data_IF_795719961049
#
_entry.id   IF_795719961049
#
_cell.length_a   1.000
_cell.length_b   1.000
_cell.length_c   1.000
_cell.angle_alpha   90.00
_cell.angle_beta   90.00
_cell.angle_gamma   90.00
#
_symmetry.space_group_name_H-M   'P 1'
#
loop_
_entity.id
_entity.type
_entity.pdbx_description
1 polymer ?
#
# COMPACT_ATOMS: atom_id res chain seq x y z
N UNK A 1 34.96 5.44 -2.32
CA UNK A 1 34.29 6.82 -2.78
C UNK A 1 33.33 7.23 -1.66
N UNK A 2 33.57 7.82 -1.04
CA UNK A 2 31.90 8.57 -0.35
C UNK A 2 31.07 9.26 -1.52
N UNK A 3 29.90 8.67 -1.72
CA UNK A 3 29.28 9.61 -1.82
C UNK A 3 28.76 10.61 -1.40
N UNK A 4 28.52 11.68 -1.86
CA UNK A 4 27.94 13.08 -0.75
C UNK A 4 26.16 12.83 -1.14
N UNK A 5 25.57 12.11 0.17
CA UNK A 5 24.25 12.04 0.22
C UNK A 5 23.90 13.62 -0.24
N UNK A 6 23.02 13.65 -1.24
CA UNK A 6 22.39 14.93 -1.48
C UNK A 6 21.15 15.06 -0.38
N UNK A 7 20.97 15.89 0.76
CA UNK A 7 20.27 16.21 2.28
C UNK A 7 18.81 16.20 1.83
N UNK A 8 18.18 15.57 0.71
CA UNK A 8 16.72 16.01 0.28
C UNK A 8 16.15 14.80 -1.07
N UNK A 9 16.36 13.48 -0.83
CA UNK A 9 16.06 12.43 -1.40
C UNK A 9 14.40 12.06 -0.68
N UNK A 10 13.66 11.87 -1.16
CA UNK A 10 12.02 11.70 -0.85
C UNK A 10 12.52 9.81 -0.82
N UNK A 11 13.01 9.32 0.33
CA UNK A 11 13.03 7.39 0.61
C UNK A 11 12.20 7.11 -0.01
N UNK A 12 10.72 7.42 0.84
CA UNK A 12 9.54 6.77 0.18
C UNK A 12 8.99 6.46 -0.82
N UNK A 13 9.32 7.71 -1.63
CA UNK A 13 9.14 8.16 -3.18
C UNK A 13 9.79 7.14 -4.35
N UNK A 14 10.80 6.97 -4.11
CA UNK A 14 12.12 6.63 -4.71
C UNK A 14 11.91 5.15 -4.39
N UNK A 15 11.75 4.30 -2.95
CA UNK A 15 10.91 2.91 -2.85
C UNK A 15 9.88 3.06 -3.83
N UNK A 16 8.60 3.77 -3.94
CA UNK A 16 7.75 3.25 -4.48
C UNK A 16 7.96 3.36 -6.05
N UNK A 17 8.60 4.47 -6.72
CA UNK A 17 9.05 4.48 -8.28
C UNK A 17 9.80 3.34 -8.11
N UNK A 18 11.01 2.50 -7.15
CA UNK A 18 11.43 0.95 -8.01
C UNK A 18 10.43 0.26 -8.19
N UNK A 19 9.76 0.06 -7.13
CA UNK A 19 8.26 -1.13 -7.26
C UNK A 19 7.66 -0.91 -8.30
N UNK A 20 6.96 0.55 -8.64
CA UNK A 20 6.23 0.22 -10.14
C UNK A 20 7.13 0.51 -11.39
N UNK A 21 8.51 0.54 -11.56
CA UNK A 21 9.17 0.63 -12.37
C UNK A 21 9.65 -0.84 -13.17
N UNK A 22 10.14 -1.41 -11.66
CA UNK A 22 10.19 -3.41 -11.90
C UNK A 22 9.07 -4.05 -11.90
N UNK A 23 7.81 -3.56 -12.05
CA UNK A 23 6.62 -4.30 -12.43
C UNK A 23 6.45 -5.58 -11.47
N UNK A 24 7.41 -5.72 -10.71
CA UNK A 24 7.83 -6.78 -9.29
C UNK A 24 7.00 -6.29 -8.09
N UNK A 25 6.38 -6.86 -7.12
CA UNK A 25 6.15 -6.70 -5.78
C UNK A 25 7.33 -7.21 -4.92
N UNK A 26 8.39 -7.85 -5.41
CA UNK A 26 9.49 -8.41 -5.10
C UNK A 26 10.86 -7.99 -5.62
N UNK A 27 11.13 -7.08 -6.12
CA UNK A 27 12.43 -6.72 -7.26
C UNK A 27 14.03 -7.14 -6.87
N UNK A 28 14.13 -8.10 -5.37
CA UNK A 28 15.11 -8.13 -5.27
C UNK A 28 15.31 -9.34 -4.73
N UNK A 29 16.40 -9.69 -6.27
CA UNK A 29 16.89 -10.71 -6.52
C UNK A 29 18.36 -11.02 -5.91
N UNK A 30 19.33 -11.66 -5.66
CA UNK A 30 18.47 -12.82 -4.45
C UNK A 30 18.45 -12.21 -3.18
N UNK A 31 17.39 -12.82 -2.90
CA UNK A 31 16.63 -12.49 -1.44
C UNK A 31 17.57 -12.61 -0.68
N UNK A 32 17.65 -11.61 0.91
CA UNK A 32 19.00 -11.80 1.82
C UNK A 32 18.59 -12.72 2.67
N UNK A 33 16.85 -12.27 3.27
CA UNK A 33 16.59 -12.48 4.32
C UNK A 33 15.24 -13.55 4.56
N UNK A 34 14.68 -13.42 3.17
CA UNK A 34 13.19 -14.14 3.22
C UNK A 34 13.22 -15.31 2.11
N UNK A 35 13.05 -16.71 2.07
CA UNK A 35 12.99 -16.84 1.80
C UNK A 35 12.24 -17.35 0.45
N UNK A 36 12.55 -17.04 -1.04
CA UNK A 36 11.64 -16.75 -2.05
C UNK A 36 11.97 -18.20 -2.70
N UNK A 37 11.06 -18.93 -3.47
CA UNK A 37 10.25 -19.99 -4.90
C UNK A 37 10.57 -18.89 -5.57
N UNK A 38 11.75 -19.82 -6.54
CA UNK A 38 12.47 -19.39 -7.29
C UNK A 38 10.97 -19.71 -8.88
N UNK A 39 10.41 -20.81 -8.48
CA UNK A 39 9.03 -21.10 -9.66
C UNK A 39 8.20 -20.62 -9.23
N UNK A 40 7.99 -19.73 -8.59
CA UNK A 40 6.62 -19.07 -8.06
C UNK A 40 6.61 -17.36 -8.24
N UNK A 41 8.11 -17.12 -8.53
CA UNK A 41 8.51 -15.49 -9.22
C UNK A 41 7.93 -14.62 -9.80
N UNK A 42 7.67 -15.24 -10.72
CA UNK A 42 6.61 -14.56 -12.14
C UNK A 42 5.16 -14.57 -11.41
N UNK A 43 4.51 -14.96 -10.69
CA UNK A 43 3.68 -14.57 -9.86
C UNK A 43 3.07 -13.44 -9.37
N UNK A 44 4.67 -12.68 -9.21
CA UNK A 44 4.95 -11.50 -7.92
C UNK A 44 4.97 -10.73 -8.90
N UNK A 45 5.17 -10.79 -10.82
CA UNK A 45 4.81 -9.77 -11.45
C UNK A 45 3.43 -8.80 -11.29
N UNK A 46 3.83 -7.87 -11.69
CA UNK A 46 2.81 -6.85 -12.51
C UNK A 46 2.14 -6.34 -13.77
N UNK A 47 0.90 -7.13 -13.46
CA UNK A 47 0.56 -6.97 -15.19
C UNK A 47 0.10 -5.71 -15.59
N UNK A 48 -0.54 -5.36 -15.17
CA UNK A 48 -0.99 -3.47 -14.78
C UNK A 48 -0.73 -2.86 -14.00
N UNK A 49 -0.49 -1.65 -13.72
CA UNK A 49 0.19 -0.39 -12.93
C UNK A 49 -1.62 -0.32 -12.05
N UNK A 50 -1.12 -0.91 -10.42
CA UNK A 50 -2.11 -0.48 -9.63
C UNK A 50 -2.67 0.84 -9.45
N UNK A 51 -3.96 1.14 -8.97
CA UNK A 51 -4.36 2.42 -8.71
C UNK A 51 -3.90 2.83 -7.50
N UNK A 52 -3.76 1.98 -6.69
CA UNK A 52 -3.26 1.91 -5.33
C UNK A 52 -2.85 0.71 -4.45
N UNK A 53 -1.40 1.01 -4.62
CA UNK A 53 -0.32 0.49 -4.18
C UNK A 53 -0.13 0.15 -2.48
N UNK A 54 -0.57 -1.00 -1.63
CA UNK A 54 0.25 -0.63 -0.08
C UNK A 54 0.81 -1.45 -0.12
N UNK A 55 2.21 -0.65 0.65
CA UNK A 55 3.35 -1.53 0.74
C UNK A 55 3.16 -1.63 2.69
N UNK A 56 3.20 -3.07 2.92
CA UNK A 56 2.89 -3.37 4.17
C UNK A 56 4.59 -3.12 4.35
N UNK A 57 5.05 -1.89 5.79
CA UNK A 57 6.13 -2.14 6.38
C UNK A 57 6.06 -1.55 7.71
N UNK A 58 6.52 -2.36 8.57
CA UNK A 58 7.03 -1.72 9.90
C UNK A 58 7.64 -0.38 10.47
N UNK A 59 8.62 -0.19 9.19
CA UNK A 59 9.49 0.69 9.48
C UNK A 59 8.81 2.31 8.85
N UNK A 60 8.18 2.40 8.38
CA UNK A 60 7.84 3.49 7.15
C UNK A 60 6.50 3.74 7.55
N UNK A 61 5.97 4.56 7.86
CA UNK A 61 4.29 5.14 7.67
C UNK A 61 4.50 6.32 6.73
N UNK A 62 3.46 6.57 5.67
CA UNK A 62 3.32 7.49 5.07
C UNK A 62 2.28 6.97 3.66
N UNK A 63 1.81 8.02 3.07
CA UNK A 63 1.00 8.16 1.62
C UNK A 63 1.59 9.29 1.20
N UNK A 64 1.74 8.62 -0.19
CA UNK A 64 2.53 9.73 -1.44
C UNK A 64 1.74 9.12 -2.40
N UNK A 65 1.70 9.97 -3.63
CA UNK A 65 1.53 10.00 -5.20
C UNK A 65 2.75 10.00 -5.75
N UNK A 66 2.98 8.91 -6.53
CA UNK A 66 3.37 8.03 -7.37
C UNK A 66 3.57 7.94 -8.40
N UNK A 67 3.51 8.29 -9.91
CA UNK A 67 3.01 7.73 -11.61
C UNK A 67 1.40 7.85 -11.23
N UNK A 68 0.59 8.62 -10.88
CA UNK A 68 -0.58 8.97 -10.62
C UNK A 68 -1.54 7.39 -10.12
N UNK A 69 -0.12 6.66 -9.26
CA UNK A 69 -0.87 5.75 -8.41
C UNK A 69 -0.17 6.14 -6.57
N UNK A 70 -1.88 5.40 -5.72
CA UNK A 70 -1.65 6.00 -4.27
C UNK A 70 -0.73 5.28 -4.29
N UNK A 71 0.39 5.37 -3.27
CA UNK A 71 1.19 4.61 -2.60
C UNK A 71 0.89 4.66 -1.11
N UNK A 72 0.95 3.83 -0.28
CA UNK A 72 0.46 3.79 1.09
C UNK A 72 0.94 2.53 1.87
N UNK A 73 1.25 3.06 2.87
CA UNK A 73 2.02 2.32 4.31
C UNK A 73 1.13 2.34 5.46
N UNK A 74 0.42 1.79 5.59
CA UNK A 74 -0.09 2.01 6.67
C UNK A 74 0.90 1.78 8.87
N UNK A 75 1.84 1.18 8.37
CA UNK A 75 2.78 0.98 9.37
C UNK A 75 2.22 -0.28 10.08
N UNK A 76 3.27 -0.72 11.21
CA UNK A 76 2.61 -1.75 11.99
C UNK A 76 1.36 -1.36 13.07
N UNK A 77 0.26 -2.16 13.13
CA UNK A 77 -1.59 -2.54 13.91
C UNK A 77 -0.59 -2.71 15.32
N UNK A 78 0.27 -2.67 15.87
CA UNK A 78 0.37 -2.94 16.65
C UNK A 78 2.03 -3.07 17.19
N UNK A 79 2.48 -2.05 18.44
CA UNK A 79 4.21 -2.04 18.23
C UNK A 79 4.20 -2.40 19.86
N UNK A 80 4.80 -3.63 20.19
CA UNK A 80 5.05 -4.11 21.26
C UNK A 80 3.66 -4.28 22.34
N UNK A 81 3.64 -3.84 23.57
CA UNK A 81 2.37 -3.21 24.17
C UNK A 81 1.50 -1.94 24.04
N UNK A 82 1.71 -1.59 22.78
CA UNK A 82 1.30 -0.58 22.25
C UNK A 82 0.13 -0.42 21.17
N UNK A 83 -0.66 0.02 21.31
CA UNK A 83 -1.99 0.21 19.76
C UNK A 83 -0.85 0.88 18.46
N UNK A 84 -1.23 0.39 17.68
CA UNK A 84 -0.18 0.53 16.52
C UNK A 84 -1.18 1.70 15.77
N UNK A 85 -1.03 1.64 14.27
CA UNK A 85 -1.95 2.38 13.44
C UNK A 85 -2.51 1.32 12.15
N UNK A 86 -3.34 1.98 11.75
CA UNK A 86 -4.48 1.75 10.44
C UNK A 86 -4.51 2.55 9.10
N UNK A 87 -4.73 2.07 8.35
CA UNK A 87 -5.07 3.53 7.07
C UNK A 87 -6.55 2.94 6.57
N UNK A 88 -7.44 4.29 6.60
CA UNK A 88 -8.18 4.16 6.35
C UNK A 88 -8.52 4.85 4.91
N UNK A 89 -9.20 4.00 3.82
CA UNK A 89 -9.13 4.63 2.25
C UNK A 89 -10.87 4.80 1.69
N UNK A 90 -11.13 6.38 1.50
CA UNK A 90 -12.55 6.30 1.21
C UNK A 90 -12.24 6.69 -0.29
N UNK A 91 -12.53 6.02 -1.19
CA UNK A 91 -12.87 6.38 -2.65
C UNK A 91 -13.94 6.77 -2.86
N UNK A 92 -13.95 7.80 -3.35
CA UNK A 92 -15.67 9.02 -3.70
C UNK A 92 -15.64 8.16 -5.71
N UNK A 93 -17.23 7.79 -5.48
CA UNK A 93 -17.69 7.38 -7.15
C UNK A 93 -17.00 8.47 -8.06
N UNK A 94 -17.21 7.89 -9.44
CA UNK A 94 -16.88 8.86 -10.29
C UNK A 94 -18.55 9.69 -10.79
N UNK A 95 -17.98 10.73 -11.07
CA UNK A 95 -19.37 11.66 -11.48
C UNK A 95 -19.95 11.12 -12.84
N UNK A 96 -21.18 11.15 -12.83
CA UNK A 96 -21.95 10.78 -13.79
C UNK A 96 -21.77 11.43 -15.49
N UNK A 97 -21.86 12.50 -15.15
CA UNK A 97 -21.05 13.35 -16.75
C UNK A 97 -19.55 12.56 -17.60
N UNK A 98 -18.92 11.61 -16.18
CA UNK A 98 -18.10 10.97 -17.57
C UNK A 98 -18.57 9.53 -17.63
N UNK A 99 -19.84 8.99 -16.94
CA UNK A 99 -20.12 7.62 -17.48
C UNK A 99 -20.97 7.82 -19.07
N UNK A 100 -21.61 9.26 -19.32
CA UNK A 100 -22.20 9.86 -20.12
C UNK A 100 -21.52 9.76 -21.54
N UNK A 101 -19.81 9.94 -21.54
CA UNK A 101 -19.05 9.62 -22.67
C UNK A 101 -18.95 8.58 -23.09
N UNK A 102 -19.41 7.56 -22.49
CA UNK A 102 -19.60 5.67 -23.27
C UNK A 102 -20.79 5.36 -23.43
N UNK A 103 -21.82 6.34 -23.74
CA UNK A 103 -22.87 5.56 -24.50
C UNK A 103 -22.96 6.58 -26.02
N UNK A 104 -22.25 6.65 -26.43
CA UNK A 104 -22.01 6.85 -27.94
C UNK A 104 -22.43 5.58 -28.59
N UNK A 105 -22.91 5.43 -29.35
CA UNK A 105 -22.89 3.91 -30.77
C UNK A 105 -21.56 3.45 -30.87
N UNK A 106 -20.95 2.57 -30.55
CA UNK A 106 -19.93 1.30 -30.48
C UNK A 106 -19.98 1.58 -31.98
N UNK A 107 -20.64 1.10 -32.94
CA UNK A 107 -21.18 0.78 -34.41
C UNK A 107 -20.45 1.42 -35.59
N UNK A 108 -20.46 2.91 -35.91
CA UNK A 108 -20.16 3.78 -36.29
C UNK A 108 -18.70 3.94 -36.96
N UNK A 109 -17.57 3.85 -35.79
CA UNK A 109 -16.38 4.18 -35.79
C UNK A 109 -15.27 2.68 -35.67
N UNK A 110 -15.69 1.71 -35.41
CA UNK A 110 -14.77 0.57 -35.66
C UNK A 110 -13.94 0.28 -34.25
N UNK A 111 -14.01 0.90 -33.15
CA UNK A 111 -13.45 0.99 -32.19
C UNK A 111 -13.98 -0.16 -30.89
N UNK A 112 -13.06 -1.13 -31.24
CA UNK A 112 -13.51 -2.63 -30.21
C UNK A 112 -14.16 -1.75 -28.83
N UNK A 113 -14.93 -2.84 -28.23
CA UNK A 113 -15.60 -2.71 -26.79
C UNK A 113 -14.89 -2.37 -26.04
N UNK A 114 -13.84 -1.66 -25.45
CA UNK A 114 -13.21 -2.05 -24.07
C UNK A 114 -12.04 -0.60 -24.15
N UNK A 115 -12.89 0.83 -24.10
CA UNK A 115 -12.17 1.87 -23.69
C UNK A 115 -12.34 1.84 -22.30
N UNK A 116 -10.86 1.86 -21.88
CA UNK A 116 -10.35 1.13 -20.56
C UNK A 116 -10.46 3.05 -20.03
N UNK A 117 -11.93 3.01 -18.79
CA UNK A 117 -11.98 4.69 -18.37
C UNK A 117 -10.89 4.81 -17.26
N UNK A 118 -9.62 5.24 -17.15
CA UNK A 118 -8.55 5.21 -16.38
C UNK A 118 -9.66 6.02 -15.18
N UNK A 119 -9.54 4.99 -14.22
CA UNK A 119 -10.00 5.01 -12.70
C UNK A 119 -9.82 6.07 -11.98
N UNK A 120 -8.66 6.84 -12.25
CA UNK A 120 -8.17 8.07 -11.33
C UNK A 120 -8.85 8.42 -9.99
N UNK A 121 -7.94 6.75 -9.14
CA UNK A 121 -8.53 6.59 -8.15
C UNK A 121 -7.40 8.10 -7.36
N UNK A 122 -6.22 8.20 -7.64
CA UNK A 122 -5.82 9.46 -6.75
C UNK A 122 -6.25 10.64 -6.46
N UNK A 123 -7.23 11.26 -7.53
CA UNK A 123 -7.72 12.16 -7.37
C UNK A 123 -9.22 12.12 -7.01
N UNK A 124 -10.10 10.73 -6.34
CA UNK A 124 -11.08 10.47 -6.27
C UNK A 124 -10.88 9.76 -4.00
N UNK A 125 -9.52 9.58 -3.98
CA UNK A 125 -9.30 9.09 -2.64
C UNK A 125 -9.12 10.14 -1.39
N UNK A 126 -9.55 9.86 -0.23
CA UNK A 126 -9.31 10.36 0.91
C UNK A 126 -8.09 9.01 1.54
N UNK A 127 -7.42 9.23 1.80
CA UNK A 127 -6.47 8.52 2.87
C UNK A 127 -6.10 9.10 4.09
N UNK A 128 -6.42 8.48 5.05
CA UNK A 128 -6.01 8.71 6.70
C UNK A 128 -5.41 7.45 7.44
N UNK A 129 -4.57 7.73 7.78
CA UNK A 129 -3.79 6.88 8.92
C UNK A 129 -4.29 7.85 9.90
N UNK A 130 -4.70 6.02 10.90
CA UNK A 130 -5.98 6.56 12.34
C UNK A 130 -4.83 5.46 13.62
N UNK A 131 -4.49 6.34 14.19
CA UNK A 131 -3.70 5.64 15.38
C UNK A 131 -4.43 4.54 16.36
N UNK A 132 -4.29 3.61 16.12
CA UNK A 132 -5.18 2.93 17.47
C UNK A 132 -4.62 3.29 19.07
N UNK A 133 -5.62 3.89 19.34
CA UNK A 133 -5.50 4.07 20.77
C UNK A 133 -5.52 2.43 21.85
N UNK A 134 -4.72 2.51 22.83
CA UNK A 134 -4.43 1.30 23.48
C UNK A 134 -5.61 0.66 24.51
N UNK A 135 -6.58 -0.07 23.83
CA UNK A 135 -7.50 -0.38 24.63
C UNK A 135 -7.23 -1.52 25.49
N UNK A 136 -6.34 -1.61 26.24
CA UNK A 136 -6.14 -2.53 27.41
C UNK A 136 -5.74 -1.22 28.39
N UNK A 137 -6.92 -1.26 28.68
CA UNK A 137 -7.50 -0.90 29.89
C UNK A 137 -7.89 -2.33 30.69
N UNK A 138 -7.27 -3.21 30.50
CA UNK A 138 -7.27 -4.60 31.33
C UNK A 138 -6.34 -4.21 32.58
N UNK A 139 -7.17 -4.43 33.99
CA UNK A 139 -6.17 -3.64 34.89
C UNK A 139 -5.59 -5.04 35.10
N UNK A 140 -3.99 -5.28 34.78
CA UNK A 140 -3.23 -5.78 35.23
C UNK A 140 -3.97 -6.46 36.95
N UNK A 141 -4.45 -7.14 36.93
CA UNK A 141 -4.76 -8.06 38.19
C UNK A 141 -3.57 -9.15 37.80
N UNK A 142 -2.56 -8.70 38.98
CA UNK A 142 -1.51 -9.34 39.81
C UNK A 142 -2.11 -10.49 40.08
N UNK A 143 -1.94 -12.20 39.40
CA UNK A 143 -2.23 -12.87 39.49
C UNK A 143 -1.00 -13.31 40.49
N UNK A 144 -0.65 -13.11 41.93
CA UNK A 144 0.26 -13.65 43.09
C UNK A 144 -0.15 -15.19 42.72
N UNK A 145 0.72 -15.83 41.99
CA UNK A 145 1.14 -17.06 41.94
C UNK A 145 1.56 -17.93 43.53
N UNK A 146 0.65 -17.77 44.58
CA UNK A 146 1.46 -18.58 45.71
C UNK A 146 1.66 -20.19 45.63
N UNK A 147 2.89 -20.26 45.12
CA UNK A 147 3.35 -22.10 45.19
C UNK A 147 2.87 -22.43 47.36
N UNK A 148 2.42 -23.28 47.07
CA UNK A 148 2.06 -24.24 47.96
C UNK A 148 3.09 -25.41 47.91
N UNK A 149 4.13 -25.37 48.99
CA UNK A 149 5.10 -26.21 49.01
C UNK A 149 4.66 -27.21 49.73
N UNK A 150 5.07 -28.56 49.13
CA UNK A 150 4.74 -30.06 50.09
C UNK A 150 5.49 -30.08 51.06
#
# INVERSE_FOLDING_TARGET
>A
MRCRQEKNVDKQRLFCSQLLEQRSLYPLYPSLSIPLDAGKLPSLSMKEVPDLMIVATEKMRFVKEVSGVVCLSPGSLAFGNSGGTFARVTVYPLKEERREGSEGDWTELGIESGVKVDSLVAKRCKVEIVNIWCVCLIPRVRHRVFEISK
#
